data_IF_169284205483
#
_entry.id   IF_169284205483
#
_cell.length_a   1.000
_cell.length_b   1.000
_cell.length_c   1.000
_cell.angle_alpha   90.00
_cell.angle_beta   90.00
_cell.angle_gamma   90.00
#
_symmetry.space_group_name_H-M   'P 1'
#
loop_
_entity.id
_entity.type
_entity.pdbx_description
1 polymer ?
#
# COMPACT_ATOMS: atom_id res chain seq x y z
N UNK A 1 -8.26 6.26 -16.80
CA UNK A 1 -7.71 6.17 -15.66
C UNK A 1 -6.93 7.17 -14.55
N UNK A 2 -7.52 8.19 -13.75
CA UNK A 2 -7.50 9.43 -13.21
C UNK A 2 -5.95 9.71 -12.50
N UNK A 3 -5.56 10.33 -12.37
CA UNK A 3 -3.73 11.02 -12.35
C UNK A 3 -3.17 10.33 -11.09
N UNK A 4 -3.99 10.28 -9.77
CA UNK A 4 -3.64 9.48 -8.57
C UNK A 4 -3.44 8.25 -8.83
N UNK A 5 -4.00 7.38 -9.41
CA UNK A 5 -3.92 5.96 -9.81
C UNK A 5 -2.76 5.77 -10.55
N UNK A 6 -2.87 6.84 -11.58
CA UNK A 6 -1.29 6.53 -12.54
C UNK A 6 0.05 6.86 -11.79
N UNK A 7 -0.33 7.99 -10.75
CA UNK A 7 0.83 7.74 -9.82
C UNK A 7 1.46 7.07 -8.87
N UNK A 8 0.39 6.18 -8.79
CA UNK A 8 0.58 5.12 -7.33
C UNK A 8 0.99 3.91 -8.66
N UNK A 9 0.71 3.76 -9.58
CA UNK A 9 1.39 2.71 -10.48
C UNK A 9 2.48 2.90 -10.84
N UNK A 10 3.18 4.45 -10.91
CA UNK A 10 4.49 4.56 -11.78
C UNK A 10 4.98 4.23 -10.46
N UNK A 11 4.59 4.72 -9.27
CA UNK A 11 5.47 4.23 -7.93
C UNK A 11 5.96 2.73 -7.70
N UNK A 12 4.46 2.09 -7.95
CA UNK A 12 5.04 0.50 -7.57
C UNK A 12 5.96 0.10 -8.71
N UNK A 13 6.10 0.81 -10.30
CA UNK A 13 6.42 0.42 -11.40
C UNK A 13 8.07 0.73 -10.72
N UNK A 14 8.48 1.76 -10.13
CA UNK A 14 9.64 2.12 -9.23
C UNK A 14 10.08 1.59 -8.07
N UNK A 15 8.96 0.98 -7.29
CA UNK A 15 9.40 0.13 -6.19
C UNK A 15 9.79 -1.61 -6.54
N UNK A 16 9.27 -1.69 -7.95
CA UNK A 16 9.70 -2.96 -8.92
C UNK A 16 11.08 -3.25 -9.53
N UNK A 17 11.49 -2.07 -9.75
CA UNK A 17 12.57 -2.07 -10.49
C UNK A 17 13.57 -2.04 -9.20
N UNK A 18 13.35 -1.37 -7.71
CA UNK A 18 14.16 -1.24 -7.01
C UNK A 18 14.26 -3.04 -6.18
N UNK A 19 13.69 -3.03 -6.08
CA UNK A 19 13.55 -4.51 -5.06
C UNK A 19 14.17 -5.73 -6.53
N UNK A 20 13.68 -6.09 -7.55
CA UNK A 20 14.61 -6.87 -8.65
C UNK A 20 15.73 -6.35 -8.33
N UNK A 21 16.25 -4.66 -8.45
CA UNK A 21 18.01 -5.14 -8.43
C UNK A 21 18.71 -5.24 -6.86
N UNK A 22 17.42 -5.05 -5.52
CA UNK A 22 18.44 -5.24 -4.61
C UNK A 22 18.29 -7.27 -4.19
N UNK A 23 17.16 -7.68 -4.78
CA UNK A 23 16.84 -9.22 -4.75
C UNK A 23 18.31 -9.41 -5.44
N UNK A 24 18.63 -9.45 -6.74
CA UNK A 24 19.79 -10.02 -7.53
C UNK A 24 21.01 -9.59 -6.65
N UNK A 25 21.54 -8.26 -6.09
CA UNK A 25 22.39 -8.20 -5.15
C UNK A 25 22.84 -8.62 -4.09
N UNK A 26 21.69 -9.18 -3.58
CA UNK A 26 21.18 -10.03 -2.01
C UNK A 26 21.11 -9.49 -0.82
N UNK A 27 20.73 -7.84 -1.26
CA UNK A 27 20.53 -6.68 -0.29
C UNK A 27 19.44 -6.80 0.14
N UNK A 28 19.24 -7.88 1.20
CA UNK A 28 17.87 -8.02 1.83
C UNK A 28 17.56 -7.13 2.91
N UNK A 29 18.40 -6.33 3.06
CA UNK A 29 18.02 -5.02 4.25
C UNK A 29 17.35 -4.34 3.17
N UNK A 30 18.01 -3.64 2.29
CA UNK A 30 17.54 -2.63 0.80
C UNK A 30 16.04 -2.95 0.84
N UNK A 31 15.51 -3.99 0.44
CA UNK A 31 14.24 -4.47 -0.13
C UNK A 31 13.47 -4.25 0.78
N UNK A 32 13.72 -4.32 2.38
CA UNK A 32 12.60 -4.79 2.88
C UNK A 32 12.43 -3.51 3.80
N UNK A 33 13.01 -2.60 3.79
CA UNK A 33 13.26 -1.38 4.21
C UNK A 33 12.20 -0.82 2.80
N UNK A 34 12.14 -0.52 1.31
CA UNK A 34 11.84 -0.19 0.27
C UNK A 34 10.83 -0.41 0.32
N UNK A 35 10.20 -1.88 0.48
CA UNK A 35 8.82 -2.53 0.38
C UNK A 35 8.16 -2.00 1.45
N UNK A 36 8.63 -1.75 2.82
CA UNK A 36 8.27 -1.24 4.27
C UNK A 36 7.98 0.57 4.23
N UNK A 37 8.57 0.67 3.31
CA UNK A 37 8.65 2.64 3.04
C UNK A 37 7.14 2.49 2.37
N UNK A 38 7.41 1.86 0.95
CA UNK A 38 6.35 2.26 0.11
C UNK A 38 4.79 2.14 1.02
N UNK A 39 4.77 0.85 1.50
CA UNK A 39 3.73 0.57 2.33
C UNK A 39 3.00 1.42 3.06
N UNK A 40 4.09 2.08 3.72
CA UNK A 40 3.79 2.97 5.17
C UNK A 40 3.44 4.47 4.26
N UNK A 41 4.12 4.72 3.57
CA UNK A 41 4.22 6.58 3.28
C UNK A 41 3.78 6.73 2.11
N UNK A 42 3.85 5.67 0.80
CA UNK A 42 2.97 6.06 -0.63
C UNK A 42 1.80 5.34 -0.54
N UNK A 43 1.55 4.47 0.04
CA UNK A 43 0.00 3.97 0.62
C UNK A 43 -0.51 3.93 1.61
N UNK A 44 -0.24 3.96 2.70
CA UNK A 44 -1.42 4.13 4.22
C UNK A 44 -1.56 5.40 4.21
N UNK A 45 0.11 5.75 4.49
CA UNK A 45 -0.30 8.06 4.68
C UNK A 45 -0.63 8.90 3.60
N UNK A 46 -0.55 8.44 2.22
CA UNK A 46 -1.14 9.19 1.13
C UNK A 46 -2.25 8.38 0.54
N UNK A 47 -1.72 7.71 -0.26
CA UNK A 47 -2.46 7.29 -1.18
C UNK A 47 -4.15 6.58 -0.65
N UNK A 48 -3.77 5.67 0.49
CA UNK A 48 -5.47 5.59 0.93
C UNK A 48 -6.17 6.30 1.82
N UNK A 49 -5.30 7.43 2.44
CA UNK A 49 -6.10 8.48 2.89
C UNK A 49 -6.70 9.43 1.88
N UNK A 50 -6.50 9.41 0.68
CA UNK A 50 -6.96 10.13 -0.31
C UNK A 50 -8.07 9.41 -1.18
N UNK A 51 -8.21 8.44 -1.18
CA UNK A 51 -8.89 7.68 -1.93
C UNK A 51 -10.07 6.54 -1.41
N UNK A 52 -10.00 6.89 0.10
CA UNK A 52 -10.91 5.91 1.43
C UNK A 52 -12.35 6.44 0.47
N UNK A 53 -12.33 7.36 1.01
CA UNK A 53 -14.39 8.05 0.66
C UNK A 53 -14.82 7.66 -0.75
N UNK A 54 -14.03 7.19 -1.93
CA UNK A 54 -14.43 6.77 -3.09
C UNK A 54 -15.05 5.69 -2.95
N UNK A 55 -14.28 4.49 -1.90
CA UNK A 55 -14.61 3.49 -1.47
C UNK A 55 -15.90 3.15 -0.48
N UNK A 56 -16.68 4.16 0.43
CA UNK A 56 -17.55 4.27 1.19
C UNK A 56 -18.55 5.01 0.79
N UNK A 57 -18.29 6.33 -0.59
CA UNK A 57 -19.30 7.35 -0.89
C UNK A 57 -19.39 6.74 -2.41
N UNK A 58 -18.91 6.95 -3.16
CA UNK A 58 -18.92 6.58 -4.75
C UNK A 58 -19.70 5.59 -4.98
N UNK A 59 -20.27 5.54 -6.39
CA UNK A 59 -21.29 4.71 -6.97
C UNK A 59 -20.54 3.30 -7.11
N UNK A 60 -20.97 2.17 -7.02
CA UNK A 60 -20.08 1.35 -8.03
C UNK A 60 -20.09 1.30 -9.39
N UNK A 61 -20.55 2.23 -9.93
CA UNK A 61 -19.97 2.63 -11.17
C UNK A 61 -19.78 3.32 -11.53
N UNK A 62 -19.13 4.38 -10.51
CA UNK A 62 -18.56 5.53 -11.11
C UNK A 62 -17.08 5.11 -11.18
N UNK A 63 -16.31 5.87 -12.07
CA UNK A 63 -15.25 5.87 -13.00
C UNK A 63 -13.92 5.64 -11.97
N UNK A 64 -14.19 6.42 -11.06
CA UNK A 64 -12.85 6.86 -9.88
C UNK A 64 -12.76 5.55 -9.04
N UNK A 65 -14.34 4.88 -8.64
CA UNK A 65 -14.05 4.27 -7.66
C UNK A 65 -13.92 3.07 -8.69
N UNK A 66 -14.08 2.73 -9.38
CA UNK A 66 -13.85 1.68 -10.49
C UNK A 66 -12.28 1.60 -10.66
N UNK A 67 -11.48 2.74 -10.82
CA UNK A 67 -9.95 2.85 -10.99
C UNK A 67 -9.00 2.38 -10.10
N UNK A 68 -9.92 2.83 -8.84
CA UNK A 68 -8.79 2.40 -7.56
C UNK A 68 -9.11 1.13 -7.47
N UNK A 69 -10.52 0.39 -7.17
CA UNK A 69 -10.37 -0.89 -7.09
C UNK A 69 -9.54 -2.14 -8.32
N UNK A 70 -9.03 -1.06 -9.35
CA UNK A 70 -8.35 -1.74 -10.30
C UNK A 70 -6.92 -1.45 -9.99
N UNK A 71 -6.69 -0.69 -9.13
CA UNK A 71 -5.14 -0.16 -8.88
C UNK A 71 -4.96 -1.34 -7.29
N UNK A 72 -6.17 -1.15 -6.62
CA UNK A 72 -6.11 -2.20 -5.31
C UNK A 72 -5.58 -3.81 -5.53
N UNK A 73 -6.02 -4.26 -7.12
CA UNK A 73 -6.11 -5.18 -7.60
C UNK A 73 -4.48 -5.61 -7.95
N UNK A 74 -4.15 -4.60 -8.48
CA UNK A 74 -2.60 -4.72 -9.25
C UNK A 74 -1.76 -4.90 -7.90
N UNK A 75 -1.71 -4.24 -7.18
CA UNK A 75 -1.04 -3.76 -5.82
C UNK A 75 -0.78 -4.65 -4.95
N UNK A 76 -2.28 -5.71 -4.67
CA UNK A 76 -2.54 -7.03 -4.23
C UNK A 76 -1.24 -7.63 -4.53
N UNK A 77 -1.51 -8.27 -6.12
CA UNK A 77 -0.67 -8.95 -6.56
C UNK A 77 1.01 -8.82 -6.40
N UNK A 78 1.17 -7.69 -6.89
CA UNK A 78 2.35 -7.34 -6.50
C UNK A 78 2.76 -7.20 -5.08
N UNK A 79 2.37 -6.78 -4.09
CA UNK A 79 2.91 -6.51 -3.06
C UNK A 79 2.87 -8.20 -2.06
N UNK A 80 1.63 -9.00 -2.50
CA UNK A 80 2.13 -10.22 -1.57
C UNK A 80 3.28 -11.11 -2.14
N UNK A 81 3.24 -10.97 -3.45
CA UNK A 81 4.56 -12.00 -4.27
C UNK A 81 6.06 -11.03 -3.70
N UNK A 82 5.93 -9.81 -3.33
CA UNK A 82 7.01 -9.04 -2.88
C UNK A 82 7.59 -9.30 -1.83
N UNK A 83 6.44 -9.78 -0.65
CA UNK A 83 6.82 -9.93 0.64
C UNK A 83 7.00 -11.32 0.64
N UNK A 84 6.42 -12.42 -0.14
CA UNK A 84 6.55 -13.83 0.07
C UNK A 84 8.10 -14.92 0.45
N UNK A 85 9.03 -14.01 -0.42
CA UNK A 85 10.11 -14.44 0.39
C UNK A 85 10.57 -13.94 1.74
N UNK A 86 10.10 -12.77 2.46
CA UNK A 86 10.57 -12.50 3.47
C UNK A 86 9.29 -12.95 4.62
N UNK A 87 8.37 -12.77 4.09
CA UNK A 87 7.24 -13.11 5.48
C UNK A 87 6.41 -14.09 4.87
N UNK A 88 6.84 -15.45 4.65
CA UNK A 88 6.47 -16.93 4.19
C UNK A 88 4.81 -17.09 4.48
N UNK A 89 4.44 -17.10 5.97
CA UNK A 89 3.21 -17.58 6.03
C UNK A 89 2.14 -16.53 6.22
N UNK A 90 2.66 -15.00 6.15
CA UNK A 90 1.49 -14.33 6.17
C UNK A 90 0.84 -14.14 5.05
N UNK A 91 2.31 -13.77 3.80
CA UNK A 91 1.98 -13.79 2.12
C UNK A 91 1.29 -14.86 1.72
N UNK A 92 1.09 -16.18 2.35
CA UNK A 92 0.48 -17.40 2.49
C UNK A 92 -1.21 -16.98 2.39
N UNK A 93 -0.75 -16.67 4.08
CA UNK A 93 -2.41 -16.69 4.72
C UNK A 93 -3.22 -15.24 4.09
N UNK A 94 -2.64 -14.57 3.67
CA UNK A 94 -3.12 -13.10 2.59
C UNK A 94 -3.32 -13.56 1.20
N UNK A 95 -3.20 -14.53 0.62
CA UNK A 95 -2.68 -15.38 -0.66
C UNK A 95 -4.34 -15.86 -0.72
N UNK A 96 -4.14 -16.88 0.71
CA UNK A 96 -5.48 -17.98 0.33
C UNK A 96 -6.82 -17.12 0.76
N UNK A 97 -6.75 -15.95 1.70
CA UNK A 97 -8.04 -15.61 1.97
C UNK A 97 -8.78 -14.97 0.81
N UNK A 98 -8.14 -14.64 -0.13
CA UNK A 98 -8.73 -14.38 -1.62
C UNK A 98 -8.47 -15.07 -2.29
N UNK A 99 -7.76 -15.73 -2.77
CA UNK A 99 -7.56 -16.90 -3.38
C UNK A 99 -7.48 -18.82 -2.88
N UNK A 100 -8.43 -18.78 -2.22
CA UNK A 100 -8.80 -20.56 -1.20
C UNK A 100 -8.63 -21.27 -2.67
N UNK A 101 -7.35 -22.33 -1.99
CA UNK A 101 -6.93 -23.37 -2.64
C UNK A 101 -6.14 -24.49 -1.82
N UNK A 102 -6.56 -25.65 -1.99
CA UNK A 102 -6.25 -26.68 -1.57
C UNK A 102 -4.49 -26.76 -2.12
N UNK A 103 -4.03 -26.60 -3.24
CA UNK A 103 -2.92 -27.10 -4.30
C UNK A 103 -2.49 -25.82 -4.55
N UNK A 104 -2.74 -24.33 -4.50
CA UNK A 104 -2.36 -23.36 -4.88
C UNK A 104 -2.14 -22.89 -3.45
N UNK A 105 -0.58 -22.34 -3.88
CA UNK A 105 0.50 -21.21 -3.13
C UNK A 105 1.19 -19.75 -3.75
N UNK A 106 1.24 -18.93 -2.82
CA UNK A 106 1.93 -17.21 -3.42
C UNK A 106 3.19 -17.88 -3.78
N UNK A 107 3.92 -18.89 -3.24
CA UNK A 107 5.15 -19.46 -2.96
C UNK A 107 5.43 -19.77 -5.00
N UNK A 108 4.67 -20.22 -5.44
CA UNK A 108 4.57 -21.02 -6.72
C UNK A 108 4.76 -20.09 -8.00
N UNK A 109 4.10 -18.73 -7.37
CA UNK A 109 3.75 -17.58 -8.34
C UNK A 109 5.22 -17.29 -8.98
N UNK A 110 5.67 -16.59 -10.27
CA UNK A 110 6.76 -15.94 -10.70
C UNK A 110 6.32 -14.37 -9.67
N UNK A 111 7.76 -13.84 -10.11
CA UNK A 111 8.01 -12.26 -9.93
C UNK A 111 7.11 -11.64 -10.68
N UNK A 112 5.55 -10.51 -9.90
CA UNK A 112 4.79 -10.04 -10.82
C UNK A 112 4.37 -9.11 -12.03
N UNK A 113 3.82 -9.44 -13.12
CA UNK A 113 4.15 -8.73 -14.03
C UNK A 113 2.83 -7.30 -13.74
N UNK A 114 3.85 -6.04 -13.64
CA UNK A 114 2.89 -4.94 -13.70
C UNK A 114 2.54 -4.46 -14.95
N UNK A 115 1.24 -4.19 -15.31
CA UNK A 115 0.49 -3.51 -16.44
C UNK A 115 1.20 -2.39 -17.10
N UNK A 116 1.36 -2.52 -18.29
CA UNK A 116 2.21 -1.30 -19.19
C UNK A 116 0.87 0.07 -18.59
N UNK A 117 1.50 1.03 -18.13
CA UNK A 117 1.40 2.39 -17.51
C UNK A 117 1.17 2.94 -19.32
N UNK A 118 0.32 3.74 -19.60
CA UNK A 118 -0.24 4.75 -20.61
C UNK A 118 0.81 5.58 -20.81
N UNK A 119 2.16 5.22 -21.53
CA UNK A 119 3.66 5.67 -21.42
C UNK A 119 3.54 7.32 -21.45
N UNK A 120 4.96 7.96 -20.88
CA UNK A 120 5.12 9.09 -21.05
C UNK A 120 4.49 10.74 -21.06
N UNK A 121 2.53 9.82 -20.88
CA UNK A 121 2.13 11.74 -20.72
C UNK A 121 2.46 11.97 -18.99
N UNK A 122 2.66 13.26 -19.25
CA UNK A 122 3.79 13.88 -18.39
C UNK A 122 1.98 14.34 -17.32
N UNK A 123 2.15 13.60 -15.97
CA UNK A 123 1.04 13.86 -14.82
C UNK A 123 0.86 15.48 -15.18
N UNK A 124 -0.07 16.03 -15.07
CA UNK A 124 -0.20 17.46 -15.30
C UNK A 124 -0.23 17.50 -13.24
N UNK A 125 -0.46 16.96 -12.24
CA UNK A 125 -0.52 17.73 -11.30
C UNK A 125 1.23 17.38 -10.70
N UNK A 126 1.99 18.37 -9.93
CA UNK A 126 2.59 18.08 -9.62
C UNK A 126 3.20 17.29 -7.93
N UNK A 127 2.92 16.08 -8.30
CA UNK A 127 2.66 15.24 -6.66
C UNK A 127 3.93 15.52 -5.78
N UNK A 128 4.86 16.00 -6.11
CA UNK A 128 5.78 16.67 -4.81
C UNK A 128 5.36 17.54 -3.90
N UNK A 129 4.93 18.43 -4.80
CA UNK A 129 3.91 19.60 -4.03
C UNK A 129 2.85 19.76 -2.73
N UNK A 130 1.92 18.38 -3.75
CA UNK A 130 0.42 17.80 -3.10
C UNK A 130 1.09 17.17 -1.52
N UNK A 131 2.42 16.17 -2.13
CA UNK A 131 3.23 15.41 -0.86
C UNK A 131 3.25 16.27 0.70
N UNK A 132 4.35 17.27 -0.12
CA UNK A 132 4.66 18.51 1.08
C UNK A 132 2.99 18.78 1.44
N UNK A 133 2.02 19.58 0.89
CA UNK A 133 1.07 19.93 1.75
C UNK A 133 0.37 18.92 2.57
N UNK A 134 0.73 17.81 2.19
CA UNK A 134 -0.29 16.31 2.89
C UNK A 134 0.84 16.07 4.51
N UNK A 135 2.35 16.37 4.33
CA UNK A 135 3.11 16.08 5.93
C UNK A 135 2.57 16.82 6.89
N UNK A 136 2.41 17.43 6.92
CA UNK A 136 2.03 18.71 8.22
C UNK A 136 0.81 17.84 8.90
N UNK A 137 -0.30 17.33 8.36
CA UNK A 137 -1.58 16.89 8.47
C UNK A 137 -1.22 15.32 8.78
N UNK A 138 -0.17 14.50 8.37
CA UNK A 138 -0.54 13.11 9.06
C UNK A 138 0.71 13.23 10.11
N UNK A 139 1.51 14.15 10.36
CA UNK A 139 1.88 14.55 11.83
C UNK A 139 0.78 14.55 12.90
N UNK A 140 0.02 15.33 12.64
CA UNK A 140 -0.72 15.73 13.51
C UNK A 140 -1.98 14.90 13.58
N UNK A 141 -2.17 13.90 13.00
CA UNK A 141 -2.99 12.76 12.72
C UNK A 141 -2.17 11.88 13.67
N UNK A 142 -1.31 11.18 13.24
CA UNK A 142 -0.52 10.63 14.35
C UNK A 142 -0.13 10.92 15.40
N UNK A 143 -0.12 12.31 15.65
CA UNK A 143 0.18 12.70 17.34
C UNK A 143 -1.61 12.46 17.81
N UNK A 144 -2.48 12.72 17.02
CA UNK A 144 -3.97 12.30 17.72
C UNK A 144 -4.40 10.79 17.74
N UNK A 145 -3.97 10.08 16.94
CA UNK A 145 -4.23 8.93 17.09
C UNK A 145 -3.44 8.46 18.55
N UNK A 146 -2.19 8.60 18.58
CA UNK A 146 -1.17 8.39 19.50
C UNK A 146 -2.09 8.94 21.19
N UNK A 147 -2.50 10.47 21.18
CA UNK A 147 -3.10 10.92 22.35
C UNK A 147 -4.87 9.54 22.77
N UNK A 148 -5.35 9.22 21.45
CA UNK A 148 -6.42 8.35 21.84
C UNK A 148 -6.16 6.86 22.53
N UNK A 149 -4.57 6.36 21.88
CA UNK A 149 -3.83 5.34 22.57
C UNK A 149 -4.01 4.97 23.20
N UNK A 150 -3.08 6.43 23.91
CA UNK A 150 -2.59 6.99 25.40
C UNK A 150 -3.63 6.57 26.72
N UNK A 151 -4.54 7.41 26.13
CA UNK A 151 -6.36 7.54 27.31
C UNK A 151 -6.68 6.32 27.26
N UNK A 152 -7.18 5.46 26.30
CA UNK A 152 -7.58 3.76 26.54
C UNK A 152 -7.10 3.57 27.58
N UNK A 153 -5.30 3.47 27.42
CA UNK A 153 -4.50 2.53 28.60
C UNK A 153 -4.45 3.28 29.72
N UNK A 154 -4.88 4.18 30.13
CA UNK A 154 -5.20 5.04 31.53
C UNK A 154 -6.54 4.59 32.17
N UNK A 155 -7.66 4.47 31.30
CA UNK A 155 -9.15 4.47 31.79
C UNK A 155 -9.41 2.92 31.85
N UNK A 156 -8.50 1.90 31.31
CA UNK A 156 -8.31 0.41 31.87
C UNK A 156 -7.88 0.27 32.89
N UNK A 157 -6.63 0.85 33.73
CA UNK A 157 -6.11 0.97 35.10
C UNK A 157 -6.89 1.29 36.00
N UNK A 158 -7.85 2.36 35.75
CA UNK A 158 -9.01 2.92 36.69
C UNK A 158 -9.98 2.24 37.19
N UNK A 159 -10.31 1.15 36.42
CA UNK A 159 -11.32 0.43 36.06
C UNK A 159 -10.99 -1.48 36.84
N UNK A 160 -9.95 -1.42 37.49
CA UNK A 160 -9.46 -2.25 37.75
C UNK A 160 -8.88 -2.47 39.26
N UNK A 161 -9.62 -1.66 39.81
CA UNK A 161 -9.09 -1.46 41.21
C UNK A 161 -10.43 -0.34 42.17
N UNK A 162 -11.50 -0.63 41.70
CA UNK A 162 -12.58 -1.19 42.49
C UNK A 162 -13.29 -2.73 43.01
#
# INVERSE_FOLDING_TARGET
MPELERYVLTLLGQLDMDLREAAEAYELNRYLRRLTDFANEDLSAFFFDIRKDSLYCDAATDPKRRAYRTVLDVLFHALVRYAAPILCFTAEEVWQARFPSEDGSVHFLEWPELPALPGDEPLGTDWADVRSLLEPRSRSDRARDAARRGGARRDVHRRAGE
#
